data_IF_871111491629
#
_entry.id   IF_871111491629
#
_cell.length_a   1.000
_cell.length_b   1.000
_cell.length_c   1.000
_cell.angle_alpha   90.00
_cell.angle_beta   90.00
_cell.angle_gamma   90.00
#
_symmetry.space_group_name_H-M   'P 1'
#
loop_
_entity.id
_entity.type
_entity.pdbx_description
1 polymer ?
#
# COMPACT_ATOMS: atom_id res chain seq x y z
N UNK A 1 19.83 14.81 36.43
CA UNK A 1 19.79 14.96 34.61
C UNK A 1 18.18 14.80 33.96
N UNK A 2 17.37 15.81 33.82
CA UNK A 2 16.03 15.16 32.98
C UNK A 2 15.83 15.10 32.17
N UNK A 3 14.71 13.62 32.10
CA UNK A 3 13.96 12.62 31.20
C UNK A 3 13.55 13.68 30.28
N UNK A 4 13.60 14.20 28.98
CA UNK A 4 12.65 14.16 28.30
C UNK A 4 11.03 14.35 28.33
N UNK A 5 10.20 14.86 28.58
CA UNK A 5 8.87 14.29 28.52
C UNK A 5 8.59 13.76 27.27
N UNK A 6 7.44 12.84 27.12
CA UNK A 6 7.17 12.21 26.03
C UNK A 6 6.46 13.62 25.19
N UNK A 7 5.93 13.25 24.13
CA UNK A 7 5.55 14.38 23.25
C UNK A 7 5.98 15.93 22.91
N UNK A 8 7.11 15.50 23.60
CA UNK A 8 8.32 17.33 23.47
C UNK A 8 8.44 17.51 21.84
N UNK A 9 8.43 18.76 21.44
CA UNK A 9 9.10 19.28 20.31
C UNK A 9 10.34 19.03 20.41
N UNK A 10 11.23 18.45 19.28
CA UNK A 10 13.08 18.30 19.50
C UNK A 10 13.45 18.69 18.17
N UNK A 11 14.54 19.42 18.39
CA UNK A 11 15.38 19.69 17.05
C UNK A 11 16.60 18.94 16.68
N UNK A 12 17.05 18.23 15.59
CA UNK A 12 18.20 17.18 15.10
C UNK A 12 19.54 18.19 15.95
N UNK A 13 20.14 16.89 16.52
CA UNK A 13 21.32 17.71 17.66
C UNK A 13 21.28 17.54 18.90
N UNK A 14 19.55 17.68 19.05
CA UNK A 14 18.99 17.76 20.83
C UNK A 14 19.29 16.09 21.57
N UNK A 15 20.13 16.17 23.30
CA UNK A 15 20.19 15.62 23.70
C UNK A 15 18.93 14.39 24.59
N UNK A 16 18.87 13.47 24.39
CA UNK A 16 17.36 12.99 24.58
C UNK A 16 17.29 12.16 26.24
N UNK A 17 18.21 11.39 26.23
CA UNK A 17 18.74 10.84 27.16
C UNK A 17 20.25 9.70 27.24
N UNK A 18 20.38 9.24 28.12
CA UNK A 18 21.37 8.64 28.31
C UNK A 18 21.49 6.57 27.76
N UNK A 19 22.22 6.82 26.84
CA UNK A 19 21.98 5.18 26.56
C UNK A 19 22.79 4.27 27.29
N UNK A 20 21.19 3.32 27.71
CA UNK A 20 21.16 2.11 28.85
C UNK A 20 21.24 1.01 28.42
N UNK A 21 21.73 -0.32 28.95
CA UNK A 21 20.87 -1.35 28.13
C UNK A 21 19.61 -1.78 28.05
N UNK A 22 18.93 -0.80 29.18
CA UNK A 22 17.48 -1.17 28.47
C UNK A 22 16.41 0.00 27.84
N UNK A 23 17.56 1.39 27.06
CA UNK A 23 16.93 2.13 26.48
C UNK A 23 17.72 2.55 25.12
N UNK A 24 17.42 1.73 23.58
CA UNK A 24 18.29 2.04 22.76
C UNK A 24 17.39 3.19 21.33
N UNK A 25 18.39 3.29 20.74
CA UNK A 25 18.03 4.53 20.30
C UNK A 25 17.10 3.77 18.71
N UNK A 26 16.36 4.53 18.47
CA UNK A 26 14.96 3.79 17.33
C UNK A 26 15.07 4.93 16.64
N UNK A 27 13.66 5.16 15.10
CA UNK A 27 13.52 5.67 14.34
C UNK A 27 13.91 7.18 14.73
N UNK A 28 14.57 8.36 13.42
CA UNK A 28 15.09 9.34 14.08
C UNK A 28 15.63 9.80 15.35
N UNK A 29 16.61 8.95 15.66
CA UNK A 29 17.58 8.97 16.71
C UNK A 29 18.94 8.43 16.46
N UNK A 30 19.81 8.94 17.17
CA UNK A 30 21.05 8.05 17.08
C UNK A 30 21.76 7.89 18.18
N UNK A 31 22.58 7.14 18.56
CA UNK A 31 23.58 6.91 19.65
C UNK A 31 25.16 7.45 19.41
N UNK A 32 25.56 8.29 20.43
CA UNK A 32 26.98 9.30 20.21
C UNK A 32 27.36 9.11 21.56
N UNK A 33 28.03 7.97 21.55
CA UNK A 33 28.87 7.85 23.43
C UNK A 33 28.16 7.51 23.87
N UNK A 34 27.49 7.64 25.24
CA UNK A 34 26.51 7.34 26.62
C UNK A 34 25.42 8.10 26.37
N UNK A 35 25.31 8.85 25.02
CA UNK A 35 24.04 9.79 24.52
C UNK A 35 22.85 9.60 23.58
N UNK A 36 21.76 9.25 23.41
CA UNK A 36 21.07 9.25 22.49
C UNK A 36 20.77 10.90 22.49
N UNK A 37 20.78 11.02 20.82
CA UNK A 37 20.67 12.37 20.42
C UNK A 37 19.39 12.49 19.45
N UNK A 38 18.58 13.15 19.02
CA UNK A 38 17.88 13.23 17.48
C UNK A 38 18.47 13.24 16.48
N UNK A 39 18.24 13.02 15.55
CA UNK A 39 18.40 13.00 13.99
C UNK A 39 17.37 13.98 13.39
N UNK A 40 16.39 13.60 14.05
CA UNK A 40 15.15 14.61 12.93
C UNK A 40 14.10 15.61 14.14
N UNK A 41 13.75 16.61 13.40
CA UNK A 41 13.00 17.71 14.05
C UNK A 41 11.53 16.62 14.19
N UNK A 42 10.77 16.79 15.66
CA UNK A 42 9.67 15.78 15.91
C UNK A 42 8.88 15.84 16.69
N UNK A 43 8.15 15.27 17.21
CA UNK A 43 7.92 14.37 18.34
C UNK A 43 8.25 13.58 19.06
N UNK A 44 9.13 13.63 20.03
CA UNK A 44 9.79 12.31 21.12
C UNK A 44 8.39 11.31 21.71
N UNK A 45 8.69 10.06 21.00
CA UNK A 45 7.51 9.18 21.88
C UNK A 45 8.63 8.24 22.37
N UNK A 46 8.45 7.18 23.57
CA UNK A 46 9.29 6.60 23.78
C UNK A 46 8.02 5.20 23.81
N UNK A 47 8.87 3.98 23.29
CA UNK A 47 8.11 3.04 23.32
C UNK A 47 8.48 1.92 23.76
N UNK A 48 7.91 1.15 24.68
CA UNK A 48 8.11 -0.43 25.48
C UNK A 48 8.19 -1.24 25.13
N UNK A 49 8.97 -2.17 24.77
CA UNK A 49 9.14 -3.54 24.07
C UNK A 49 9.28 -4.63 25.13
N UNK A 50 9.08 -5.73 25.56
CA UNK A 50 9.32 -6.41 25.90
C UNK A 50 10.55 -5.99 26.86
N UNK A 51 10.52 -5.11 27.60
CA UNK A 51 11.94 -4.65 29.05
C UNK A 51 12.41 -3.60 28.43
N UNK A 52 13.00 -3.49 26.84
CA UNK A 52 13.67 -2.60 26.58
C UNK A 52 12.88 -1.55 26.02
N UNK A 53 12.88 0.37 26.68
CA UNK A 53 12.62 1.21 26.29
C UNK A 53 13.43 1.90 24.82
N UNK A 54 12.77 1.87 23.47
CA UNK A 54 13.09 2.44 22.34
C UNK A 54 12.51 3.87 22.05
N UNK A 55 13.97 4.79 22.04
CA UNK A 55 13.42 6.16 21.70
C UNK A 55 13.33 6.51 20.34
N UNK A 56 11.78 6.76 19.83
CA UNK A 56 11.77 7.54 18.91
C UNK A 56 11.43 8.67 18.56
N UNK A 57 11.94 9.50 17.27
CA UNK A 57 11.67 10.42 16.63
C UNK A 57 10.79 10.20 15.60
N UNK A 58 9.24 10.71 15.79
CA UNK A 58 8.51 11.01 14.53
C UNK A 58 8.24 12.33 14.51
N UNK A 59 8.19 12.77 12.90
CA UNK A 59 7.67 13.79 12.36
C UNK A 59 6.53 13.53 12.49
N UNK A 60 5.54 14.67 13.03
CA UNK A 60 4.57 14.23 13.19
C UNK A 60 3.28 14.00 12.14
N UNK A 61 4.04 14.01 10.23
CA UNK A 61 3.06 13.82 9.45
C UNK A 61 3.25 12.09 9.25
N UNK A 62 2.62 11.24 8.77
CA UNK A 62 2.46 9.98 8.47
C UNK A 62 3.60 9.17 7.73
N UNK A 63 3.17 8.07 8.68
CA UNK A 63 4.97 7.06 8.53
C UNK A 63 4.60 6.62 6.98
N UNK A 64 5.92 6.85 6.30
CA UNK A 64 6.26 6.84 4.78
C UNK A 64 6.98 5.55 4.84
N UNK A 65 6.15 4.80 4.76
CA UNK A 65 6.32 3.03 4.39
C UNK A 65 6.39 2.87 2.90
N UNK A 66 7.65 2.52 2.67
CA UNK A 66 8.36 2.36 1.29
C UNK A 66 7.30 0.60 0.86
N UNK A 67 7.23 0.59 -0.32
CA UNK A 67 6.71 -0.43 -0.94
C UNK A 67 7.52 -1.51 -1.20
N UNK A 68 8.13 -2.61 -0.38
CA UNK A 68 8.93 -4.10 -0.67
C UNK A 68 8.31 -4.90 -2.06
N UNK A 69 9.12 -5.23 -2.27
CA UNK A 69 8.43 -6.64 -3.48
C UNK A 69 7.91 -7.71 -2.62
N UNK A 70 7.00 -8.19 -3.30
CA UNK A 70 5.48 -9.05 -2.86
C UNK A 70 4.15 -8.09 -2.20
N UNK A 71 4.58 -7.10 -1.94
CA UNK A 71 3.36 -6.38 -1.33
C UNK A 71 2.27 -6.17 -2.46
N UNK A 72 1.12 -5.91 -1.86
CA UNK A 72 -0.26 -5.79 -2.36
C UNK A 72 -0.05 -3.62 -2.23
N UNK A 73 -0.45 -3.49 -3.12
CA UNK A 73 -0.74 -2.23 -3.54
C UNK A 73 -2.24 -1.40 -4.14
N UNK A 74 -2.99 -0.26 -3.71
CA UNK A 74 -3.56 0.29 -4.18
C UNK A 74 -3.32 1.08 -5.09
N UNK A 75 -3.47 1.14 -6.22
CA UNK A 75 -3.11 1.79 -7.36
C UNK A 75 -3.98 2.83 -8.30
N UNK A 76 -3.80 3.95 -8.62
CA UNK A 76 -4.97 4.78 -9.66
C UNK A 76 -4.08 4.71 -11.27
N UNK A 77 -4.69 4.12 -12.24
CA UNK A 77 -4.35 4.33 -13.47
C UNK A 77 -4.13 5.70 -13.92
N UNK A 78 -3.00 6.25 -14.40
CA UNK A 78 -3.05 7.78 -15.07
C UNK A 78 -2.72 7.86 -16.45
N UNK A 79 -2.23 6.72 -17.10
CA UNK A 79 -2.24 6.74 -18.67
C UNK A 79 -1.53 5.28 -18.82
N UNK A 80 -2.52 5.32 -20.31
CA UNK A 80 -2.12 3.96 -20.61
C UNK A 80 -1.54 3.70 -22.07
N UNK A 81 -0.59 3.12 -22.64
CA UNK A 81 -0.42 3.31 -23.77
C UNK A 81 -0.82 1.85 -24.20
N UNK A 82 0.04 1.19 -25.31
CA UNK A 82 -0.62 -0.10 -26.04
C UNK A 82 0.35 -1.07 -25.33
N UNK A 83 1.90 -0.61 -24.73
CA UNK A 83 2.76 -1.76 -23.91
C UNK A 83 2.90 -1.96 -22.26
N UNK A 84 2.47 -0.79 -21.73
CA UNK A 84 2.41 -0.36 -20.23
C UNK A 84 1.62 0.64 -19.91
N UNK A 85 0.93 0.50 -18.79
CA UNK A 85 0.20 1.56 -18.12
C UNK A 85 1.16 2.04 -17.26
N UNK A 86 0.75 3.51 -16.63
CA UNK A 86 0.88 4.02 -15.93
C UNK A 86 0.06 4.22 -14.70
N UNK A 87 0.56 3.82 -13.26
CA UNK A 87 -0.19 4.11 -12.53
C UNK A 87 0.21 5.01 -11.60
N UNK A 88 -0.20 5.50 -9.78
CA UNK A 88 0.25 6.20 -9.37
C UNK A 88 -0.05 5.53 -8.07
N UNK A 89 0.34 4.95 -6.85
CA UNK A 89 0.48 4.20 -5.90
C UNK A 89 0.21 5.01 -4.52
N UNK A 90 -1.24 5.18 -4.33
CA UNK A 90 -1.26 5.83 -3.02
C UNK A 90 -1.60 4.72 -1.58
N UNK A 91 -1.84 3.57 -1.50
CA UNK A 91 -1.67 2.57 -0.53
C UNK A 91 -0.62 1.38 -0.98
N UNK A 92 0.17 0.93 -0.03
CA UNK A 92 0.74 0.00 0.46
C UNK A 92 0.12 -0.85 1.69
N UNK A 93 -0.30 -2.30 1.15
CA UNK A 93 -1.36 -2.56 1.89
C UNK A 93 -2.52 -1.92 2.76
N UNK A 94 -2.29 -1.94 3.87
CA UNK A 94 -3.17 -0.68 5.32
C UNK A 94 -2.64 0.39 4.94
N UNK A 95 -1.61 1.25 4.70
CA UNK A 95 -0.70 1.82 5.32
C UNK A 95 -0.76 3.35 3.63
N UNK A 96 -1.63 4.27 3.90
CA UNK A 96 -1.87 5.24 3.02
C UNK A 96 -0.71 6.26 3.09
N UNK A 97 -0.37 6.33 2.09
CA UNK A 97 0.75 6.83 1.78
C UNK A 97 0.80 8.66 1.80
N UNK A 98 2.05 9.46 2.08
CA UNK A 98 1.32 11.05 1.96
C UNK A 98 1.70 11.61 0.59
N UNK A 99 2.73 10.77 -0.37
CA UNK A 99 2.91 11.07 -1.65
C UNK A 99 2.88 9.72 -2.44
N UNK A 100 2.14 9.69 -3.90
CA UNK A 100 1.73 8.71 -4.23
C UNK A 100 3.40 8.27 -5.33
N UNK A 101 4.05 6.85 -4.88
CA UNK A 101 4.88 6.47 -5.61
C UNK A 101 4.31 5.81 -6.90
N UNK A 102 5.33 6.00 -8.35
CA UNK A 102 4.98 5.80 -9.75
C UNK A 102 5.01 4.65 -9.78
N UNK A 103 3.88 3.36 -10.42
CA UNK A 103 3.98 2.44 -11.01
C UNK A 103 3.29 2.32 -12.65
N UNK A 104 4.15 1.13 -12.93
CA UNK A 104 3.68 0.67 -14.07
C UNK A 104 3.73 -0.68 -14.42
N UNK A 105 2.29 -1.07 -14.74
CA UNK A 105 2.01 -2.57 -15.28
C UNK A 105 2.05 -2.65 -16.59
N UNK A 106 2.83 -4.04 -17.08
CA UNK A 106 3.07 -4.17 -18.35
C UNK A 106 2.14 -5.19 -18.72
N UNK A 107 2.20 -5.32 -20.57
CA UNK A 107 1.34 -6.18 -20.89
C UNK A 107 1.00 -7.29 -20.41
N UNK A 108 2.48 -7.98 -20.43
CA UNK A 108 3.04 -9.43 -20.69
C UNK A 108 2.43 -9.29 -18.13
N UNK A 109 2.23 -8.65 -17.31
CA UNK A 109 2.45 -8.69 -16.11
C UNK A 109 0.37 -8.63 -15.66
N UNK A 110 -0.41 -8.80 -16.67
CA UNK A 110 -2.04 -8.35 -16.71
C UNK A 110 -2.52 -9.78 -16.62
N UNK A 111 -2.02 -10.86 -17.11
CA UNK A 111 -3.14 -12.45 -16.67
C UNK A 111 -1.60 -13.20 -16.43
N UNK A 112 -2.03 -13.74 -16.17
CA UNK A 112 -0.99 -15.34 -15.69
C UNK A 112 -1.07 -16.30 -17.37
N UNK A 113 -2.54 -16.28 -17.66
CA UNK A 113 -2.71 -16.93 -18.75
C UNK A 113 -2.85 -16.22 -20.39
N UNK A 114 -2.62 -16.60 -21.49
CA UNK A 114 -2.65 -15.84 -22.79
C UNK A 114 -1.88 -14.41 -22.86
N UNK A 115 -0.81 -14.41 -22.05
CA UNK A 115 0.21 -13.46 -22.10
C UNK A 115 -0.01 -12.40 -23.38
N UNK A 116 0.34 -12.97 -24.63
CA UNK A 116 -0.09 -12.28 -26.21
C UNK A 116 -1.19 -11.78 -26.40
N UNK A 117 -2.26 -12.70 -26.06
CA UNK A 117 -3.46 -11.78 -25.81
C UNK A 117 -4.17 -10.84 -25.20
N UNK A 118 -3.62 -10.30 -24.64
CA UNK A 118 -3.67 -9.01 -23.61
C UNK A 118 -3.91 -7.75 -24.32
N UNK A 119 -5.32 -7.05 -24.24
CA UNK A 119 -5.05 -5.38 -24.50
C UNK A 119 -5.01 -4.92 -23.34
N UNK A 120 -4.36 -4.11 -23.06
CA UNK A 120 -4.38 -2.68 -22.16
C UNK A 120 -5.91 -1.98 -21.89
N UNK A 121 -6.24 -1.53 -22.79
CA UNK A 121 -7.27 -1.12 -23.44
C UNK A 121 -8.38 -1.42 -22.81
N UNK A 122 -8.92 -2.63 -23.33
CA UNK A 122 -9.48 -3.63 -22.61
C UNK A 122 -9.82 -3.74 -21.01
N UNK A 123 -8.49 -3.87 -20.48
CA UNK A 123 -8.54 -4.35 -19.22
C UNK A 123 -8.75 -3.16 -17.93
N UNK A 124 -8.29 -1.75 -18.32
CA UNK A 124 -7.89 -0.84 -17.70
C UNK A 124 -8.38 0.60 -18.39
N UNK A 125 -8.91 1.84 -17.75
CA UNK A 125 -8.86 2.77 -18.33
C UNK A 125 -8.32 4.16 -17.25
N UNK A 126 -7.54 5.01 -17.76
CA UNK A 126 -7.46 6.31 -17.05
C UNK A 126 -8.47 6.57 -16.28
N UNK A 127 -7.79 6.62 -14.65
CA UNK A 127 -8.69 6.88 -13.57
C UNK A 127 -9.25 6.09 -12.59
N UNK A 128 -9.39 4.58 -12.97
CA UNK A 128 -9.78 2.97 -12.59
C UNK A 128 -8.57 3.28 -11.60
N UNK A 129 -9.51 2.46 -10.02
CA UNK A 129 -8.73 2.44 -9.08
C UNK A 129 -8.64 0.64 -9.14
N UNK A 130 -7.07 0.42 -8.86
CA UNK A 130 -6.26 -1.04 -9.22
C UNK A 130 -5.87 -1.57 -7.83
N UNK A 131 -6.21 -2.63 -7.35
CA UNK A 131 -5.31 -3.88 -6.47
C UNK A 131 -4.21 -4.10 -7.52
N UNK A 132 -2.57 -4.20 -7.42
CA UNK A 132 -1.95 -4.73 -7.81
C UNK A 132 -0.49 -4.82 -6.70
N UNK A 133 0.24 -5.95 -7.54
CA UNK A 133 1.53 -6.22 -6.52
C UNK A 133 2.32 -6.21 -7.12
N UNK A 134 3.53 -5.71 -6.26
CA UNK A 134 5.08 -5.23 -6.38
C UNK A 134 5.66 -6.47 -6.89
N UNK A 135 6.36 -6.43 -7.91
CA UNK A 135 7.34 -7.51 -8.67
C UNK A 135 8.79 -7.19 -8.17
N UNK A 136 9.04 -5.69 -8.72
CA UNK A 136 9.99 -5.22 -9.01
C UNK A 136 10.32 -3.61 -8.32
N UNK A 137 11.11 -3.23 -8.06
CA UNK A 137 11.92 -2.23 -7.88
C UNK A 137 12.56 -1.79 -9.12
N UNK A 138 11.82 -1.15 -10.47
CA UNK A 138 12.34 -0.99 -11.18
C UNK A 138 13.49 0.43 -11.61
N UNK A 139 14.04 0.46 -12.85
CA UNK A 139 15.22 1.08 -13.20
C UNK A 139 15.15 2.83 -12.79
N UNK A 140 13.91 3.26 -12.69
CA UNK A 140 13.83 4.84 -12.51
C UNK A 140 12.43 5.15 -12.01
N UNK A 141 12.80 4.81 -10.43
CA UNK A 141 12.47 5.43 -9.33
C UNK A 141 10.33 5.15 -10.16
N UNK A 142 10.25 3.93 -10.34
CA UNK A 142 8.99 3.38 -10.83
C UNK A 142 8.93 1.82 -10.58
N UNK A 143 7.80 1.82 -10.03
CA UNK A 143 7.81 -0.05 -9.13
C UNK A 143 6.69 -0.29 -10.40
N UNK A 144 7.44 -2.05 -10.96
CA UNK A 144 6.87 -2.43 -11.82
C UNK A 144 6.27 -3.42 -11.25
N UNK A 145 4.34 -3.09 -11.18
CA UNK A 145 3.41 -3.52 -10.92
C UNK A 145 2.92 -4.96 -11.58
N UNK A 146 2.34 -5.68 -10.99
CA UNK A 146 1.26 -7.23 -11.99
C UNK A 146 -0.16 -7.33 -11.07
N UNK A 147 -0.99 -7.28 -12.02
CA UNK A 147 -2.41 -7.79 -11.87
C UNK A 147 -2.64 -9.23 -11.82
N UNK A 148 -1.44 -9.81 -12.11
CA UNK A 148 -1.51 -11.36 -12.99
C UNK A 148 -2.15 -12.26 -12.28
N UNK A 149 -2.80 -12.31 -10.83
CA UNK A 149 -3.44 -13.07 -10.26
C UNK A 149 -4.91 -12.20 -10.10
N UNK A 150 -5.63 -13.66 -9.97
CA UNK A 150 -6.68 -12.92 -10.00
C UNK A 150 -7.61 -12.54 -9.03
N UNK A 151 -7.33 -12.52 -7.81
CA UNK A 151 -7.64 -11.18 -6.60
C UNK A 151 -7.14 -9.74 -7.17
N UNK A 152 -6.14 -9.39 -8.08
CA UNK A 152 -5.78 -8.45 -8.53
C UNK A 152 -6.15 -7.93 -9.83
N UNK A 153 -6.53 -6.64 -9.90
CA UNK A 153 -7.04 -6.16 -10.82
C UNK A 153 -8.21 -4.78 -10.54
N UNK A 154 -8.97 -4.36 -11.25
CA UNK A 154 -9.89 -3.00 -11.28
C UNK A 154 -10.98 -3.40 -10.18
N UNK A 155 -11.03 -2.55 -8.94
CA UNK A 155 -11.68 -3.02 -7.45
C UNK A 155 -12.70 -1.79 -8.05
N UNK A 156 -12.31 -0.26 -8.63
CA UNK A 156 -13.92 0.80 -8.21
C UNK A 156 -13.19 1.30 -9.95
N UNK A 157 -14.19 1.26 -10.55
CA UNK A 157 -14.33 2.12 -11.78
C UNK A 157 -15.19 3.21 -11.85
N UNK A 158 -14.59 4.27 -12.69
CA UNK A 158 -16.33 5.38 -13.34
C UNK A 158 -16.29 4.95 -15.01
N UNK A 159 -17.70 5.26 -14.87
CA UNK A 159 -17.96 5.17 -16.37
C UNK A 159 -17.65 6.39 -16.90
N UNK A 160 -17.80 6.35 -18.40
CA UNK A 160 -18.10 7.61 -19.48
C UNK A 160 -18.80 8.57 -18.53
N UNK A 161 -20.01 8.51 -18.25
CA UNK A 161 -21.34 9.39 -17.69
C UNK A 161 -20.59 9.78 -16.23
N UNK A 162 -19.79 9.45 -15.78
CA UNK A 162 -19.35 9.96 -14.70
C UNK A 162 -19.95 9.19 -13.23
N UNK A 163 -20.11 7.77 -13.61
CA UNK A 163 -21.14 6.85 -12.33
C UNK A 163 -20.27 5.89 -12.30
N UNK A 164 -20.45 5.45 -10.32
CA UNK A 164 -19.27 4.64 -10.24
C UNK A 164 -19.83 3.33 -11.34
N UNK A 165 -19.11 2.47 -11.46
CA UNK A 165 -19.44 1.03 -12.23
C UNK A 165 -19.79 -0.26 -11.28
N UNK A 166 -20.61 -1.29 -11.39
CA UNK A 166 -20.94 -2.34 -10.59
C UNK A 166 -20.30 -3.83 -11.26
N UNK A 167 -19.38 -4.38 -10.04
CA UNK A 167 -19.02 -5.60 -10.96
C UNK A 167 -20.15 -6.76 -11.67
N UNK A 168 -19.91 -6.71 -12.84
CA UNK A 168 -21.03 -8.27 -13.49
C UNK A 168 -20.25 -9.25 -13.64
N UNK A 169 -18.76 -9.22 -14.04
CA UNK A 169 -17.95 -10.38 -14.32
C UNK A 169 -16.58 -10.39 -14.30
N UNK A 170 -16.13 -11.35 -14.00
CA UNK A 170 -14.06 -11.36 -14.21
C UNK A 170 -13.60 -10.43 -15.44
N UNK A 171 -14.52 -9.78 -16.33
CA UNK A 171 -14.24 -9.21 -17.68
C UNK A 171 -14.85 -8.27 -17.68
N UNK A 172 -16.60 -8.01 -17.04
CA UNK A 172 -16.73 -6.68 -17.57
C UNK A 172 -17.45 -5.93 -16.05
N UNK A 173 -17.32 -4.85 -16.13
CA UNK A 173 -18.01 -3.70 -15.30
C UNK A 173 -19.34 -3.22 -16.00
N UNK A 174 -20.24 -3.06 -15.41
CA UNK A 174 -21.49 -2.02 -15.96
C UNK A 174 -22.11 -0.85 -15.16
N UNK A 175 -22.50 0.11 -15.93
CA UNK A 175 -22.62 1.40 -15.29
C UNK A 175 -24.36 1.29 -14.48
N UNK A 176 -24.65 1.66 -13.31
CA UNK A 176 -25.37 1.56 -12.82
C UNK A 176 -26.69 2.28 -13.20
N UNK A 177 -26.11 3.43 -14.37
CA UNK A 177 -27.32 4.41 -14.60
C UNK A 177 -27.64 4.03 -16.26
N UNK A 178 -26.84 3.91 -16.82
CA UNK A 178 -26.72 3.89 -18.42
C UNK A 178 -26.85 2.01 -18.58
N UNK A 179 -26.71 1.25 -17.86
CA UNK A 179 -26.39 -0.33 -17.74
C UNK A 179 -25.77 -0.63 -18.72
N UNK A 180 -24.89 -0.10 -19.84
CA UNK A 180 -23.50 -0.24 -20.78
C UNK A 180 -22.69 -1.11 -19.91
N UNK A 181 -22.63 -2.23 -20.37
CA UNK A 181 -21.45 -3.10 -20.01
C UNK A 181 -20.05 -2.34 -20.72
N UNK A 182 -18.78 -2.21 -19.47
CA UNK A 182 -17.46 -1.93 -20.40
C UNK A 182 -16.69 -3.37 -19.65
N UNK A 183 -15.49 -3.46 -20.90
CA UNK A 183 -14.44 -4.72 -20.74
C UNK A 183 -13.59 -3.86 -19.40
N UNK A 184 -13.81 -5.00 -18.39
CA UNK A 184 -12.22 -4.36 -17.60
C UNK A 184 -11.95 -6.01 -16.81
N UNK A 185 -10.53 -5.97 -16.61
CA UNK A 185 -9.82 -6.85 -15.89
C UNK A 185 -10.02 -6.58 -14.30
N UNK A 186 -11.33 -7.27 -13.90
CA UNK A 186 -11.82 -7.15 -12.53
C UNK A 186 -11.35 -7.70 -11.43
N UNK A 187 -11.03 -7.41 -10.14
CA UNK A 187 -10.15 -7.97 -9.24
C UNK A 187 -11.74 -8.33 -8.53
N UNK A 188 -11.21 -10.15 -7.92
CA UNK A 188 -12.32 -11.28 -6.99
C UNK A 188 -11.63 -10.19 -5.72
N UNK A 189 -13.17 -9.21 -5.11
CA UNK A 189 -12.98 -8.65 -4.09
C UNK A 189 -13.22 -9.32 -3.19
N UNK A 190 -12.65 -10.68 -2.48
CA UNK A 190 -13.23 -11.12 -0.99
C UNK A 190 -13.44 -10.28 -0.27
N UNK A 191 -14.73 -9.74 0.41
CA UNK A 191 -14.48 -8.58 1.42
C UNK A 191 -13.66 -9.55 2.86
N UNK A 192 -13.04 -8.82 3.29
CA UNK A 192 -12.16 -9.32 4.71
C UNK A 192 -13.33 -9.81 6.00
N UNK A 193 -14.48 -9.10 5.63
CA UNK A 193 -15.46 -9.56 6.10
C UNK A 193 -16.23 -10.54 6.19
N UNK A 194 -15.85 -11.11 5.04
CA UNK A 194 -16.39 -12.51 4.34
C UNK A 194 -15.52 -13.78 4.76
N UNK A 195 -14.10 -13.39 5.10
CA UNK A 195 -13.22 -14.33 5.77
C UNK A 195 -13.02 -14.54 7.02
N UNK A 196 -13.72 -13.77 7.62
CA UNK A 196 -14.07 -13.46 8.88
C UNK A 196 -14.84 -14.18 9.82
N UNK A 197 -15.59 -14.51 8.94
CA UNK A 197 -17.29 -14.72 9.29
C UNK A 197 -18.05 -16.45 9.03
N UNK A 198 -16.76 -16.79 7.75
CA UNK A 198 -17.11 -18.06 7.23
C UNK A 198 -15.52 -19.21 7.81
N UNK A 199 -14.60 -18.77 8.11
CA UNK A 199 -13.67 -19.19 8.97
C UNK A 199 -14.47 -20.10 9.99
N UNK A 200 -15.34 -19.30 10.95
CA UNK A 200 -16.11 -20.25 12.14
C UNK A 200 -17.34 -20.67 11.23
N UNK A 201 -17.81 -20.29 10.41
CA UNK A 201 -18.97 -21.35 10.01
C UNK A 201 -18.59 -22.84 9.83
N UNK A 202 -16.82 -22.70 9.09
CA UNK A 202 -16.33 -23.80 8.23
C UNK A 202 -15.86 -25.02 9.25
N UNK A 203 -15.19 -24.15 10.29
CA UNK A 203 -14.95 -25.52 11.70
C UNK A 203 -16.22 -25.89 12.26
N UNK A 204 -17.51 -25.24 12.28
CA UNK A 204 -18.64 -26.12 12.96
C UNK A 204 -19.14 -27.25 12.06
N UNK A 205 -18.24 -27.42 10.75
CA UNK A 205 -18.85 -28.11 9.50
C UNK A 205 -17.81 -29.12 9.82
N UNK A 206 -16.83 -29.32 10.16
CA UNK A 206 -16.04 -30.31 10.28
C UNK A 206 -15.95 -31.00 11.80
N UNK A 207 -16.33 -30.81 12.40
CA UNK A 207 -16.52 -31.30 13.78
C UNK A 207 -17.98 -31.51 14.22
N UNK A 208 -18.75 -32.33 13.49
CA UNK A 208 -20.39 -32.68 13.41
C UNK A 208 -20.12 -33.91 12.41
#
# INVERSE_FOLDING_TARGET
>A
MNRIKPNTLVVPGLCLCHANENITAGDGTYTQGDFIYSSLTGFVDFKEDNKETVVEVSKGFGRSVVPTVGSIVTAKVTNIRRRFAKCAIFCVEDTVLQEPFRGIIRKEDVRLKDRDKVELYKCFRPGDIILAKVTSLGTMHSYNLSTAEDELGVVSATSEAGCEMVITSWSEMMCTKTFVKEPRKVAKVVPQNFAAKNFSKLQQEFNT
#
